data_IF_272945020194
#
_entry.id   IF_272945020194
#
_cell.length_a   1.000
_cell.length_b   1.000
_cell.length_c   1.000
_cell.angle_alpha   90.00
_cell.angle_beta   90.00
_cell.angle_gamma   90.00
#
_symmetry.space_group_name_H-M   'P 1'
#
loop_
_entity.id
_entity.type
_entity.pdbx_description
1 polymer ?
#
# COMPACT_ATOMS: atom_id res chain seq x y z
N UNK A 1 -7.44 -2.70 -7.40
CA UNK A 1 -7.64 -3.47 -5.94
C UNK A 1 -6.50 -2.99 -5.62
N UNK A 2 -5.90 -2.87 -4.20
CA UNK A 2 -5.05 -2.60 -3.50
C UNK A 2 -3.60 -2.61 -3.65
N UNK A 3 -3.29 -4.02 -4.04
CA UNK A 3 -2.14 -3.82 -5.00
C UNK A 3 -1.46 -3.26 -6.25
N UNK A 4 -2.67 -2.90 -6.95
CA UNK A 4 -3.05 -2.30 -8.43
C UNK A 4 -2.68 -0.86 -8.05
N UNK A 5 -3.14 -0.08 -7.09
CA UNK A 5 -2.73 1.06 -6.41
C UNK A 5 -1.39 1.37 -5.82
N UNK A 6 -1.39 0.25 -5.12
CA UNK A 6 0.25 0.35 -4.64
C UNK A 6 1.19 -0.02 -6.02
N UNK A 7 1.10 -0.27 -7.24
CA UNK A 7 1.85 -0.39 -7.92
C UNK A 7 1.73 1.15 -9.38
N UNK A 8 0.64 1.88 -8.74
CA UNK A 8 0.48 2.67 -9.51
C UNK A 8 1.16 3.61 -8.96
N UNK A 9 0.85 4.05 -7.51
CA UNK A 9 1.50 4.73 -6.50
C UNK A 9 3.17 4.88 -6.63
N UNK A 10 4.04 3.57 -6.73
CA UNK A 10 5.15 3.45 -6.94
C UNK A 10 5.68 3.86 -7.83
N UNK A 11 4.97 3.65 -9.34
CA UNK A 11 5.61 4.16 -10.47
C UNK A 11 5.56 5.55 -10.76
N UNK A 12 4.28 6.65 -10.05
CA UNK A 12 4.29 7.73 -9.66
C UNK A 12 5.28 8.33 -9.25
N UNK A 13 5.12 8.21 -7.91
CA UNK A 13 6.58 8.70 -6.81
C UNK A 13 7.80 8.59 -7.27
N UNK A 14 8.36 7.12 -7.50
CA UNK A 14 9.23 5.95 -7.71
C UNK A 14 9.48 5.76 -9.29
N UNK A 15 9.36 6.73 -10.19
CA UNK A 15 9.35 5.75 -11.06
C UNK A 15 10.88 5.08 -11.23
N UNK A 16 11.68 5.47 -10.65
CA UNK A 16 12.92 4.83 -11.24
C UNK A 16 13.15 3.76 -10.55
N UNK A 17 12.41 3.67 -9.45
CA UNK A 17 12.55 2.27 -8.48
C UNK A 17 11.76 1.24 -9.57
N UNK A 18 12.74 0.04 -9.57
CA UNK A 18 11.80 -1.10 -9.50
C UNK A 18 11.27 -1.95 -8.42
N UNK A 19 10.71 -2.53 -8.45
CA UNK A 19 10.46 -3.86 -7.69
C UNK A 19 10.93 -3.99 -6.30
N UNK A 20 12.16 -4.42 -6.68
CA UNK A 20 13.14 -4.42 -6.17
C UNK A 20 14.27 -3.54 -5.23
N UNK A 21 14.13 -2.32 -6.01
CA UNK A 21 14.71 -1.05 -5.20
C UNK A 21 13.10 -0.31 -4.24
N UNK A 22 12.20 -0.62 -4.41
CA UNK A 22 11.08 -0.17 -3.63
C UNK A 22 11.21 -0.97 -2.03
N UNK A 23 11.15 -2.06 -2.62
CA UNK A 23 11.19 -3.20 -1.44
C UNK A 23 11.82 -3.16 -0.44
N UNK A 24 13.28 -2.48 -0.79
CA UNK A 24 14.73 -2.29 0.07
C UNK A 24 14.14 -1.16 1.00
N UNK A 25 13.31 0.03 0.00
CA UNK A 25 12.69 1.30 1.39
C UNK A 25 11.58 0.63 1.94
N UNK A 26 10.90 0.40 1.63
CA UNK A 26 10.14 -0.33 2.80
C UNK A 26 10.43 -1.51 3.45
N UNK A 27 11.73 -2.14 3.85
CA UNK A 27 12.29 -3.17 4.72
C UNK A 27 11.40 -4.84 4.22
N UNK A 28 11.23 -4.74 3.21
CA UNK A 28 10.20 -5.90 2.65
C UNK A 28 11.91 -6.79 1.72
N UNK A 29 11.58 -8.38 1.61
CA UNK A 29 11.94 -9.09 0.17
C UNK A 29 11.45 -8.30 -0.92
N UNK A 30 11.54 -8.70 -2.03
CA UNK A 30 10.96 -8.52 -3.80
C UNK A 30 10.23 -9.59 -3.53
N UNK A 31 10.71 -10.95 -3.27
CA UNK A 31 8.87 -11.77 -3.34
C UNK A 31 8.07 -11.16 -2.63
N UNK A 32 8.23 -10.84 -1.67
CA UNK A 32 7.13 -10.82 -0.54
C UNK A 32 6.61 -8.85 -1.64
N UNK A 33 7.39 -7.88 -1.51
CA UNK A 33 6.86 -6.71 -2.68
C UNK A 33 6.58 -7.59 -4.21
N UNK A 34 6.87 -8.01 -4.90
CA UNK A 34 5.57 -8.61 -5.95
C UNK A 34 4.51 -9.24 -5.67
N UNK A 35 4.59 -10.04 -4.30
CA UNK A 35 2.97 -10.09 -4.05
C UNK A 35 1.90 -9.25 -3.31
N UNK A 36 2.21 -8.46 -2.88
CA UNK A 36 1.94 -7.05 -2.35
C UNK A 36 1.17 -6.31 -3.66
N UNK A 37 1.59 -6.24 -5.25
CA UNK A 37 1.47 -5.36 -5.88
C UNK A 37 0.25 -6.44 -6.75
N UNK A 38 0.37 -7.34 -6.83
CA UNK A 38 -0.65 -8.86 -6.93
C UNK A 38 -1.70 -8.71 -6.27
N UNK A 39 -1.62 -7.61 -4.96
CA UNK A 39 -3.02 -8.13 -4.32
C UNK A 39 -3.08 -9.31 -3.23
N UNK A 40 -2.03 -10.25 -3.23
CA UNK A 40 -2.12 -11.50 -2.26
C UNK A 40 -2.28 -11.33 -1.00
N UNK A 41 -3.34 -11.92 -0.40
CA UNK A 41 -3.99 -11.79 1.30
C UNK A 41 -3.51 -12.61 1.96
N UNK A 42 -1.86 -13.45 1.53
CA UNK A 42 -0.99 -14.05 2.59
C UNK A 42 0.09 -12.93 3.13
N UNK A 43 0.22 -11.97 2.68
CA UNK A 43 0.99 -10.53 3.09
C UNK A 43 -0.01 -9.27 4.10
N UNK A 44 0.74 -9.64 5.27
CA UNK A 44 -0.13 -8.86 6.37
C UNK A 44 0.05 -7.53 5.88
N UNK A 45 -1.05 -6.25 6.44
CA UNK A 45 -1.56 -5.17 5.87
C UNK A 45 -0.32 -4.20 7.04
N UNK A 46 -0.08 -4.75 7.65
CA UNK A 46 1.67 -4.26 8.50
C UNK A 46 2.67 -3.39 6.99
N UNK A 47 3.09 -4.43 6.12
CA UNK A 47 3.72 -4.25 4.87
C UNK A 47 3.14 -3.24 4.17
N UNK A 48 1.71 -3.47 3.49
CA UNK A 48 1.20 -1.99 2.96
C UNK A 48 1.29 -0.65 3.53
N UNK A 49 0.72 -0.70 5.19
CA UNK A 49 1.13 0.38 5.67
C UNK A 49 2.69 1.02 5.90
N UNK A 50 3.93 0.25 5.93
CA UNK A 50 5.00 0.88 5.71
C UNK A 50 4.89 1.66 4.22
N UNK A 51 4.66 0.67 3.06
CA UNK A 51 4.75 1.30 1.89
C UNK A 51 3.50 2.68 1.38
N UNK A 52 2.30 3.00 2.43
CA UNK A 52 1.75 4.10 2.59
C UNK A 52 2.52 4.97 3.06
N UNK A 53 3.44 4.84 4.67
CA UNK A 53 4.41 5.75 5.11
C UNK A 53 5.74 6.48 3.84
N UNK A 54 5.94 5.29 2.91
CA UNK A 54 7.20 5.55 2.32
C UNK A 54 6.33 6.71 1.44
N UNK A 55 5.24 6.12 0.84
CA UNK A 55 4.44 7.36 -0.26
C UNK A 55 3.58 8.61 0.16
N UNK A 56 3.88 8.58 1.69
CA UNK A 56 3.15 9.90 2.08
C UNK A 56 1.25 9.73 1.88
N UNK A 57 0.78 8.35 2.01
CA UNK A 57 -0.31 7.91 1.93
C UNK A 57 -1.24 7.24 2.72
N UNK A 58 -0.81 7.88 4.42
CA UNK A 58 -1.15 7.07 5.63
C UNK A 58 -2.44 7.13 5.92
N UNK A 59 -3.03 8.83 5.42
CA UNK A 59 -4.09 9.34 5.60
C UNK A 59 -5.31 8.25 5.20
N UNK A 60 -4.87 7.47 3.64
CA UNK A 60 -6.12 7.00 2.78
C UNK A 60 -5.83 5.61 3.73
N UNK A 61 -5.00 5.06 3.90
CA UNK A 61 -4.74 3.40 4.53
C UNK A 61 -5.73 3.48 6.34
N UNK A 62 -5.53 4.59 6.94
CA UNK A 62 -6.46 4.48 8.19
C UNK A 62 -7.59 4.60 7.69
N UNK A 63 -8.49 5.11 6.36
CA UNK A 63 -9.77 4.92 5.97
C UNK A 63 -10.28 3.88 5.68
N UNK A 64 -9.74 2.80 5.58
CA UNK A 64 -9.86 1.25 5.40
C UNK A 64 -10.86 0.62 6.03
N UNK A 65 -10.97 0.96 7.14
CA UNK A 65 -11.92 0.46 8.41
C UNK A 65 -12.95 1.86 9.07
N UNK A 66 -12.63 2.71 8.73
CA UNK A 66 -13.52 4.59 9.11
C UNK A 66 -15.16 3.72 8.46
N UNK A 67 -15.90 3.87 9.21
CA UNK A 67 -17.85 3.80 9.11
C UNK A 67 -18.07 5.29 8.54
N UNK A 68 -18.16 5.58 7.64
CA UNK A 68 -19.15 6.79 7.40
C UNK A 68 -20.28 6.53 8.29
N UNK A 69 -20.78 7.18 9.55
CA UNK A 69 -21.90 7.55 9.95
C UNK A 69 -22.42 8.68 9.06
N UNK A 70 -23.77 8.14 8.20
CA UNK A 70 -24.77 9.06 7.74
C UNK A 70 -25.20 9.93 8.75
N UNK A 71 -25.35 11.29 8.90
CA UNK A 71 -26.24 11.76 9.77
C UNK A 71 -27.63 12.42 9.89
N UNK A 72 -28.21 11.15 8.62
CA UNK A 72 -29.49 10.53 8.46
C UNK A 72 -30.15 9.55 8.58
N UNK A 73 -29.15 8.98 9.71
CA UNK A 73 -29.35 7.69 10.18
C UNK A 73 -30.05 7.92 11.64
N UNK A 74 -30.14 9.20 12.37
CA UNK A 74 -30.95 9.21 13.57
C UNK A 74 -31.87 9.78 13.78
#
# INVERSE_FOLDING_TARGET
MLGEHLASARKYYYPQDTQKIFAVRIGVSKATYSKMEKGDLSVGLDKYYAAAQLLGLEAGFEQLFTMQRSLLDD
#
